data_IF_893137238745
#
_entry.id   IF_893137238745
#
_cell.length_a   1.000
_cell.length_b   1.000
_cell.length_c   1.000
_cell.angle_alpha   90.00
_cell.angle_beta   90.00
_cell.angle_gamma   90.00
#
_symmetry.space_group_name_H-M   'P 1'
#
loop_
_entity.id
_entity.type
_entity.pdbx_description
1 polymer ?
#
# COMPACT_ATOMS: atom_id res chain seq x y z
N UNK A 1 -61.76 -20.03 -40.49
CA UNK A 1 -61.59 -20.05 -39.37
C UNK A 1 -60.01 -19.61 -39.21
N UNK A 2 -59.95 -18.76 -37.77
CA UNK A 2 -58.84 -18.67 -37.32
C UNK A 2 -57.35 -18.21 -37.95
N UNK A 3 -56.48 -17.56 -37.80
CA UNK A 3 -56.15 -16.51 -36.71
C UNK A 3 -55.19 -15.41 -36.86
N UNK A 4 -55.85 -14.15 -36.28
CA UNK A 4 -54.84 -13.08 -36.17
C UNK A 4 -53.48 -13.86 -35.44
N UNK A 5 -52.51 -13.87 -36.01
CA UNK A 5 -50.63 -13.26 -35.83
C UNK A 5 -50.25 -13.01 -36.84
N UNK A 6 -50.23 -11.69 -37.35
CA UNK A 6 -49.46 -11.13 -38.28
C UNK A 6 -49.42 -9.70 -38.34
N UNK A 7 -49.74 -9.01 -37.22
CA UNK A 7 -49.49 -7.63 -37.11
C UNK A 7 -48.45 -7.63 -35.66
N UNK A 8 -48.40 -8.00 -34.62
CA UNK A 8 -47.42 -8.12 -33.41
C UNK A 8 -45.66 -8.54 -33.74
N UNK A 9 -45.19 -9.07 -35.24
CA UNK A 9 -43.84 -9.38 -35.38
C UNK A 9 -43.12 -8.13 -36.07
N UNK A 10 -43.75 -7.30 -36.67
CA UNK A 10 -43.53 -6.17 -37.39
C UNK A 10 -43.26 -5.16 -36.59
N UNK A 11 -44.28 -4.79 -35.25
CA UNK A 11 -43.64 -3.82 -34.65
C UNK A 11 -42.71 -4.36 -33.37
N UNK A 12 -42.37 -5.56 -33.27
CA UNK A 12 -41.22 -6.30 -32.59
C UNK A 12 -39.45 -5.72 -32.99
N UNK A 13 -39.43 -5.85 -34.37
CA UNK A 13 -38.48 -5.69 -35.27
C UNK A 13 -37.78 -4.14 -35.48
N UNK A 14 -38.77 -2.85 -35.54
CA UNK A 14 -38.39 -1.54 -35.35
C UNK A 14 -37.92 -1.00 -33.68
N UNK A 15 -38.69 -2.05 -32.75
CA UNK A 15 -38.27 -1.30 -31.38
C UNK A 15 -37.14 -1.53 -30.84
N UNK A 16 -36.15 -2.77 -31.67
CA UNK A 16 -34.60 -3.50 -31.42
C UNK A 16 -33.91 -2.67 -32.28
N UNK A 17 -33.82 -1.89 -33.26
CA UNK A 17 -33.27 -1.53 -33.68
C UNK A 17 -33.15 0.28 -33.63
N UNK A 18 -33.97 0.81 -32.80
CA UNK A 18 -33.65 2.48 -32.43
C UNK A 18 -32.96 2.19 -30.69
N UNK A 19 -33.01 1.32 -30.10
CA UNK A 19 -32.53 1.11 -28.98
C UNK A 19 -30.80 0.48 -29.07
N UNK A 20 -30.23 -0.05 -30.19
CA UNK A 20 -28.75 -0.28 -30.58
C UNK A 20 -27.94 1.01 -30.25
N UNK A 21 -28.80 2.17 -31.08
CA UNK A 21 -27.82 3.73 -31.24
C UNK A 21 -28.05 4.03 -30.08
N UNK A 22 -28.50 4.47 -29.39
CA UNK A 22 -28.05 5.15 -27.76
C UNK A 22 -27.33 4.03 -26.96
N UNK A 23 -26.48 2.88 -27.36
CA UNK A 23 -25.78 2.01 -26.23
C UNK A 23 -24.28 2.63 -26.92
N UNK A 24 -24.25 3.42 -27.86
CA UNK A 24 -22.91 3.46 -28.84
C UNK A 24 -22.32 5.06 -28.68
N UNK A 25 -22.66 5.84 -27.76
CA UNK A 25 -23.15 7.32 -27.51
C UNK A 25 -22.79 7.58 -26.07
N UNK A 26 -22.44 6.75 -25.35
CA UNK A 26 -22.12 7.05 -23.68
C UNK A 26 -21.07 6.36 -23.53
N UNK A 27 -20.11 6.63 -24.34
CA UNK A 27 -18.81 5.91 -24.27
C UNK A 27 -17.97 6.91 -24.20
N UNK A 28 -18.18 8.49 -23.68
CA UNK A 28 -17.27 9.68 -23.45
C UNK A 28 -17.39 10.22 -21.89
N UNK A 29 -16.97 10.23 -20.72
CA UNK A 29 -16.77 10.93 -20.01
C UNK A 29 -17.56 10.75 -18.54
N UNK A 30 -16.82 9.76 -17.55
CA UNK A 30 -16.93 9.63 -16.42
C UNK A 30 -15.63 9.66 -15.82
N UNK A 31 -14.75 10.09 -16.23
CA UNK A 31 -13.31 9.91 -15.88
C UNK A 31 -13.54 10.49 -14.83
N UNK A 32 -13.50 9.38 -13.44
CA UNK A 32 -13.59 10.12 -12.48
C UNK A 32 -12.67 11.05 -12.07
N UNK A 33 -12.83 12.12 -11.93
CA UNK A 33 -11.72 13.34 -11.37
C UNK A 33 -11.18 13.40 -10.12
N UNK A 34 -10.19 11.59 -9.61
CA UNK A 34 -9.15 12.01 -8.56
C UNK A 34 -8.48 12.54 -9.09
N UNK A 35 -8.73 13.83 -9.33
CA UNK A 35 -7.56 15.35 -9.27
C UNK A 35 -6.88 14.53 -7.54
N UNK A 36 -6.02 14.07 -7.47
CA UNK A 36 -4.73 14.14 -6.26
C UNK A 36 -5.23 15.56 -6.30
N UNK A 37 -5.59 16.32 -5.05
CA UNK A 37 -5.32 17.80 -4.64
C UNK A 37 -4.25 17.60 -4.21
N UNK A 38 -2.79 18.23 -5.00
CA UNK A 38 -2.00 18.82 -4.70
C UNK A 38 -2.44 19.64 -3.57
N UNK A 39 -1.61 19.19 -2.12
CA UNK A 39 -2.37 20.28 -1.07
C UNK A 39 -1.90 21.50 -1.04
N UNK A 40 -2.65 22.83 -0.96
CA UNK A 40 -1.66 24.10 -0.65
C UNK A 40 -0.03 23.92 -0.03
N UNK A 41 -0.47 22.99 0.80
CA UNK A 41 1.16 22.47 1.58
C UNK A 41 2.18 22.08 0.27
N UNK A 42 1.47 21.18 -0.09
CA UNK A 42 2.72 20.63 -1.39
C UNK A 42 2.98 21.88 -2.36
N UNK A 43 1.92 22.63 -3.01
CA UNK A 43 2.31 23.61 -3.93
C UNK A 43 3.47 24.46 -2.57
N UNK A 44 3.40 24.83 -1.84
CA UNK A 44 4.00 25.80 -0.75
C UNK A 44 5.53 25.06 -0.64
N UNK A 45 5.81 23.70 -0.43
CA UNK A 45 7.11 23.33 -0.23
C UNK A 45 8.01 22.77 -1.42
N UNK A 46 7.16 23.24 -2.24
CA UNK A 46 7.95 23.32 -4.06
C UNK A 46 8.91 24.66 -3.74
N UNK A 47 8.05 25.48 -3.04
CA UNK A 47 8.52 27.08 -3.29
C UNK A 47 9.68 27.20 -2.44
N UNK A 48 9.99 26.17 -1.45
CA UNK A 48 11.06 26.53 -0.45
C UNK A 48 11.30 24.89 -0.11
N UNK A 49 12.08 24.03 -0.63
CA UNK A 49 12.40 22.59 0.04
C UNK A 49 12.68 22.76 1.42
N UNK A 50 12.52 22.57 2.16
CA UNK A 50 13.02 21.52 3.73
C UNK A 50 13.80 20.32 3.16
N UNK A 51 15.11 20.21 3.24
CA UNK A 51 15.49 19.02 2.83
C UNK A 51 15.06 17.98 3.78
N UNK A 52 14.79 16.86 2.86
CA UNK A 52 14.45 15.41 4.67
C UNK A 52 15.35 14.73 4.97
N UNK A 53 14.37 15.37 6.46
CA UNK A 53 15.85 15.33 7.36
C UNK A 53 16.66 13.15 7.64
N UNK A 54 15.67 12.88 6.69
CA UNK A 54 16.11 11.43 6.82
C UNK A 54 17.12 10.49 5.93
N UNK A 55 17.69 9.88 6.61
CA UNK A 55 19.30 9.12 5.81
C UNK A 55 18.75 7.78 5.37
N UNK A 56 19.26 7.50 4.34
CA UNK A 56 19.32 5.62 4.19
C UNK A 56 19.64 4.68 4.92
N UNK A 57 18.80 3.68 5.48
CA UNK A 57 19.60 3.11 6.48
C UNK A 57 19.00 3.10 7.95
N UNK A 58 18.63 4.62 7.86
CA UNK A 58 17.45 4.83 9.59
C UNK A 58 16.04 4.11 9.51
N UNK A 59 15.89 3.78 10.79
CA UNK A 59 14.75 3.40 11.34
C UNK A 59 13.85 4.31 11.70
N UNK A 60 12.66 4.17 10.93
CA UNK A 60 11.15 5.06 11.41
C UNK A 60 10.39 4.39 11.45
N UNK A 61 9.27 4.88 12.49
CA UNK A 61 8.10 4.30 12.50
C UNK A 61 7.37 4.90 11.92
N UNK A 62 6.01 4.26 11.53
CA UNK A 62 4.66 4.82 10.54
C UNK A 62 3.89 5.15 11.23
N UNK A 63 3.18 6.54 11.01
CA UNK A 63 1.95 7.53 11.47
C UNK A 63 0.74 8.01 11.05
N UNK A 64 -0.14 6.77 10.72
CA UNK A 64 -1.17 7.52 9.81
C UNK A 64 -1.61 8.93 10.36
N UNK A 65 -1.21 9.64 9.48
CA UNK A 65 -1.87 11.62 9.86
C UNK A 65 -2.47 11.61 8.73
N UNK A 66 -3.83 11.34 8.84
CA UNK A 66 -4.74 11.77 7.83
C UNK A 66 -4.73 11.27 6.48
N UNK A 67 -3.96 9.96 6.46
CA UNK A 67 -3.27 9.49 4.82
C UNK A 67 -3.94 8.49 4.88
N UNK A 68 -5.04 7.59 4.22
CA UNK A 68 -5.83 6.81 4.04
C UNK A 68 -5.07 5.60 3.36
N UNK A 69 -4.20 6.16 2.40
CA UNK A 69 -3.29 4.74 1.74
C UNK A 69 -2.49 3.89 3.09
N UNK A 70 -2.05 4.31 4.09
CA UNK A 70 -1.25 3.76 5.05
C UNK A 70 -2.28 2.83 6.64
N UNK A 71 -3.65 3.23 6.48
CA UNK A 71 -4.70 2.31 7.18
C UNK A 71 -4.03 0.94 7.45
N UNK A 72 -3.87 1.01 8.84
CA UNK A 72 -3.60 -0.65 9.41
C UNK A 72 -1.85 -0.74 9.68
N UNK A 73 -1.35 0.66 9.00
CA UNK A 73 0.00 0.45 9.04
C UNK A 73 0.71 1.04 10.10
N UNK A 74 0.17 1.72 11.05
CA UNK A 74 -0.03 2.50 12.10
C UNK A 74 1.01 2.02 13.31
N UNK A 75 1.93 2.15 13.70
CA UNK A 75 3.19 1.50 14.55
C UNK A 75 3.80 0.74 13.91
N UNK A 76 3.78 0.47 12.86
CA UNK A 76 4.86 -0.54 12.21
C UNK A 76 5.92 -0.17 11.80
N UNK A 77 7.71 -0.51 12.00
CA UNK A 77 8.57 -0.09 12.28
C UNK A 77 9.08 0.09 10.38
N UNK A 78 9.88 0.78 10.04
CA UNK A 78 10.43 0.61 8.42
C UNK A 78 11.99 0.64 8.33
N UNK A 79 12.37 0.43 7.43
CA UNK A 79 13.92 1.08 7.12
C UNK A 79 14.37 1.82 6.14
N UNK A 80 14.55 3.06 5.92
CA UNK A 80 14.71 4.05 5.12
C UNK A 80 15.49 3.54 3.60
N UNK A 81 15.12 3.17 2.71
CA UNK A 81 15.33 2.82 1.14
C UNK A 81 16.25 4.02 0.11
N UNK A 82 15.46 4.84 0.49
CA UNK A 82 15.61 5.98 -0.56
C UNK A 82 14.93 7.28 0.07
N UNK A 83 15.72 8.26 0.23
CA UNK A 83 15.25 9.30 0.66
C UNK A 83 15.26 10.40 -1.03
N UNK A 84 13.36 10.88 -0.84
CA UNK A 84 12.71 11.76 -1.91
C UNK A 84 13.15 12.86 -1.51
N UNK A 85 12.40 13.76 -2.36
CA UNK A 85 12.51 15.44 -1.88
C UNK A 85 10.98 15.68 -0.49
N UNK A 86 9.85 14.86 -0.66
CA UNK A 86 9.11 14.94 0.32
C UNK A 86 8.45 13.58 1.17
N UNK A 87 9.19 12.66 0.53
CA UNK A 87 8.77 11.21 1.14
C UNK A 87 10.34 10.39 0.96
N UNK A 88 9.99 9.62 1.14
CA UNK A 88 10.93 8.17 1.44
C UNK A 88 10.23 6.71 0.62
N UNK A 89 10.92 5.97 0.12
CA UNK A 89 10.82 4.56 -0.07
C UNK A 89 10.99 4.01 1.24
N UNK A 90 10.43 3.13 2.13
CA UNK A 90 10.55 2.46 2.97
C UNK A 90 10.33 1.25 3.30
N UNK A 91 11.18 0.33 3.67
CA UNK A 91 10.86 -1.29 3.83
C UNK A 91 10.15 -1.63 5.03
N UNK A 92 9.21 -2.57 4.71
CA UNK A 92 8.50 -2.81 5.83
C UNK A 92 8.24 -4.44 6.12
N UNK A 93 7.93 -5.06 6.72
CA UNK A 93 7.82 -6.26 6.53
C UNK A 93 7.13 -7.03 5.27
N UNK A 94 6.38 -6.41 5.19
CA UNK A 94 5.61 -7.28 3.36
C UNK A 94 5.67 -6.37 2.23
N UNK A 95 7.08 -5.61 2.11
CA UNK A 95 7.53 -5.03 0.95
C UNK A 95 8.13 -3.52 1.18
N UNK A 96 8.23 -2.94 0.11
CA UNK A 96 8.45 -1.41 0.03
C UNK A 96 7.24 -0.48 -0.54
N UNK A 97 7.25 0.55 0.33
CA UNK A 97 6.16 1.11 0.12
C UNK A 97 6.58 2.72 0.26
N UNK A 98 6.25 3.70 -0.21
CA UNK A 98 6.40 5.22 -0.40
C UNK A 98 5.40 6.04 0.19
N UNK A 99 6.10 6.65 1.62
CA UNK A 99 5.76 7.43 3.18
C UNK A 99 6.60 8.83 2.67
N UNK A 100 5.15 9.90 3.20
CA UNK A 100 5.22 11.22 3.44
C UNK A 100 6.11 11.70 4.26
N UNK A 101 7.39 12.22 4.53
CA UNK A 101 8.35 12.93 5.55
C UNK A 101 7.42 12.84 6.91
N UNK A 102 6.03 13.70 7.03
CA UNK A 102 5.02 14.00 8.02
C UNK A 102 4.38 12.71 8.59
N UNK A 103 4.55 11.18 8.12
CA UNK A 103 3.79 10.03 8.44
C UNK A 103 5.36 9.14 8.74
N UNK A 104 6.33 9.74 8.85
CA UNK A 104 7.41 9.15 9.58
C UNK A 104 7.48 9.82 10.86
N UNK A 105 8.10 8.82 11.82
CA UNK A 105 8.18 9.34 13.42
C UNK A 105 9.79 8.49 13.49
N UNK A 106 10.43 9.56 14.43
CA UNK A 106 11.79 9.12 14.64
C UNK A 106 11.87 8.24 15.87
N UNK A 107 12.39 6.94 15.62
CA UNK A 107 12.74 5.66 16.73
C UNK A 107 14.20 5.90 17.37
N UNK A 108 14.16 6.44 18.43
CA UNK A 108 15.70 6.42 19.42
C UNK A 108 16.22 5.71 19.54
N UNK A 109 17.05 5.02 17.99
CA UNK A 109 17.64 3.92 18.55
C UNK A 109 19.41 4.37 18.24
N UNK A 110 19.81 3.82 19.20
CA UNK A 110 21.91 3.08 18.89
C UNK A 110 22.15 2.53 17.49
N UNK A 111 23.08 3.48 17.23
CA UNK A 111 23.30 2.76 15.70
C UNK A 111 23.69 0.79 15.59
N UNK A 112 23.80 0.15 16.80
CA UNK A 112 23.63 -0.92 17.30
C UNK A 112 21.88 -1.16 16.84
N UNK A 113 21.10 -0.91 17.71
CA UNK A 113 20.07 -1.70 17.79
C UNK A 113 19.48 -1.23 16.12
N UNK A 114 19.93 -0.01 15.59
CA UNK A 114 19.55 0.20 13.93
C UNK A 114 20.08 -1.05 13.38
N UNK A 115 21.13 -1.48 13.37
CA UNK A 115 21.95 -2.58 12.84
C UNK A 115 21.50 -4.00 13.42
N UNK A 116 20.35 -4.23 14.64
CA UNK A 116 19.68 -5.18 14.91
C UNK A 116 18.55 -5.14 13.94
N UNK A 117 17.67 -4.10 14.24
CA UNK A 117 16.42 -3.88 13.25
C UNK A 117 16.06 -4.62 11.94
N UNK A 118 18.01 -3.88 11.23
CA UNK A 118 17.87 -4.11 9.77
C UNK A 118 18.09 -5.64 9.59
N UNK A 119 18.95 -6.21 10.43
CA UNK A 119 19.26 -8.17 10.32
C UNK A 119 17.85 -8.51 10.56
N UNK A 120 16.88 -7.77 11.41
CA UNK A 120 15.15 -8.55 11.29
C UNK A 120 14.32 -8.39 9.72
N UNK A 121 14.50 -6.90 9.13
CA UNK A 121 13.97 -6.49 7.86
C UNK A 121 14.60 -7.56 6.65
N UNK A 122 16.07 -7.60 6.98
CA UNK A 122 16.62 -8.49 5.53
C UNK A 122 16.22 -10.06 6.25
N UNK A 123 15.98 -10.68 7.21
CA UNK A 123 14.93 -11.86 7.41
C UNK A 123 14.12 -12.12 6.93
N UNK A 124 13.11 -10.90 6.73
CA UNK A 124 11.59 -10.88 6.82
C UNK A 124 11.40 -10.77 5.31
N UNK A 125 12.39 -10.21 4.17
CA UNK A 125 12.40 -10.07 2.95
C UNK A 125 12.53 -11.48 2.36
N UNK A 126 13.28 -12.42 3.01
CA UNK A 126 13.85 -13.89 2.36
C UNK A 126 12.24 -14.71 2.19
N UNK A 127 11.25 -14.48 2.87
CA UNK A 127 9.95 -14.90 3.64
C UNK A 127 9.51 -14.67 2.30
N UNK A 128 9.17 -15.76 1.10
CA UNK A 128 8.14 -15.48 0.22
C UNK A 128 6.39 -15.04 0.74
N UNK A 129 6.20 -14.00 0.37
CA UNK A 129 4.63 -13.96 0.53
C UNK A 129 3.40 -13.98 -0.24
N UNK A 130 3.37 -14.87 -0.88
CA UNK A 130 2.41 -15.24 -2.06
C UNK A 130 1.94 -16.44 -1.65
N UNK A 131 2.38 -17.38 -0.68
CA UNK A 131 1.67 -18.69 -0.28
C UNK A 131 1.39 -18.64 1.15
N UNK A 132 1.80 -17.67 1.70
CA UNK A 132 1.97 -17.63 3.17
C UNK A 132 0.16 -17.86 3.80
N UNK A 133 -0.07 -18.86 4.52
CA UNK A 133 -1.42 -18.60 5.49
C UNK A 133 -1.83 -17.47 6.44
N UNK A 134 -3.02 -16.72 6.24
CA UNK A 134 -3.24 -15.94 7.09
C UNK A 134 -2.60 -15.95 8.39
N UNK A 135 -2.11 -16.99 9.20
CA UNK A 135 -1.68 -17.13 11.14
C UNK A 135 -0.78 -16.23 10.20
N UNK A 136 0.27 -16.73 9.46
CA UNK A 136 1.66 -16.76 9.30
C UNK A 136 1.93 -15.09 9.33
N UNK A 137 1.03 -14.51 8.04
CA UNK A 137 1.03 -12.93 7.86
C UNK A 137 0.81 -12.36 9.24
N UNK A 138 -0.20 -12.79 9.67
CA UNK A 138 -0.55 -11.94 11.21
C UNK A 138 0.47 -12.05 12.38
N UNK A 139 1.68 -13.27 12.09
CA UNK A 139 2.68 -13.32 13.06
C UNK A 139 3.98 -12.17 12.25
N UNK A 140 4.14 -12.37 11.18
CA UNK A 140 4.79 -11.29 10.42
C UNK A 140 4.44 -9.94 10.64
N UNK A 141 2.89 -9.67 10.33
CA UNK A 141 2.75 -8.38 10.73
C UNK A 141 3.06 -7.98 12.20
N UNK A 142 2.49 -8.89 13.04
CA UNK A 142 3.38 -8.47 14.60
C UNK A 142 4.97 -8.40 14.60
N UNK A 143 5.80 -8.71 14.26
CA UNK A 143 7.32 -8.57 13.76
C UNK A 143 7.28 -7.38 13.15
N UNK A 144 6.38 -6.47 12.03
CA UNK A 144 6.57 -5.60 11.59
C UNK A 144 6.29 -4.48 12.53
N UNK A 145 5.82 -4.69 13.88
CA UNK A 145 4.89 -3.69 15.06
C UNK A 145 5.95 -3.52 16.14
N UNK A 146 6.82 -4.30 16.25
CA UNK A 146 7.89 -4.43 17.40
C UNK A 146 8.03 -3.10 17.86
N UNK A 147 8.44 -2.73 19.10
CA UNK A 147 8.96 -1.38 19.46
C UNK A 147 10.80 -2.08 19.97
N UNK A 148 11.00 -3.38 20.30
CA UNK A 148 12.29 -3.37 20.52
C UNK A 148 13.23 -3.91 19.54
N UNK A 149 14.58 -3.27 19.60
CA UNK A 149 15.22 -4.27 18.14
C UNK A 149 15.85 -5.71 18.47
N UNK A 150 15.02 -6.48 18.66
CA UNK A 150 15.64 -7.44 18.84
C UNK A 150 14.00 -8.76 18.83
N UNK A 151 14.63 -10.40 18.57
CA UNK A 151 13.79 -11.45 18.12
C UNK A 151 13.80 -11.75 19.56
N UNK A 152 12.31 -12.07 20.33
CA UNK A 152 12.57 -13.10 21.60
C UNK A 152 12.89 -14.83 20.90
N UNK A 153 13.42 -15.43 21.63
CA UNK A 153 14.01 -16.87 22.03
C UNK A 153 13.30 -17.59 20.61
N UNK A 154 11.25 -17.39 21.06
CA UNK A 154 10.58 -18.38 20.16
C UNK A 154 10.29 -17.36 18.49
N UNK A 155 10.44 -15.89 18.38
CA UNK A 155 10.14 -15.44 17.72
C UNK A 155 11.52 -15.80 16.54
N UNK A 156 12.30 -15.85 17.03
CA UNK A 156 13.72 -16.14 15.56
C UNK A 156 13.53 -17.81 15.66
N UNK A 157 13.03 -18.85 16.13
CA UNK A 157 12.70 -20.11 15.99
C UNK A 157 11.48 -20.17 14.84
N UNK A 158 10.59 -19.45 15.07
CA UNK A 158 9.65 -19.40 14.12
C UNK A 158 9.80 -18.63 12.79
N UNK A 159 10.66 -17.55 13.24
CA UNK A 159 11.51 -17.36 11.60
C UNK A 159 11.87 -18.13 11.13
N UNK A 160 13.57 -18.68 11.82
CA UNK A 160 14.14 -19.42 11.05
C UNK A 160 13.34 -20.93 10.54
N UNK A 161 12.31 -20.81 10.87
CA UNK A 161 11.35 -22.29 10.21
C UNK A 161 10.70 -22.05 9.17
N UNK A 162 10.08 -20.51 8.99
CA UNK A 162 9.46 -19.81 8.09
C UNK A 162 10.84 -19.83 7.28
N UNK A 163 11.59 -19.14 7.13
CA UNK A 163 12.74 -18.98 6.33
C UNK A 163 12.97 -20.63 5.43
N UNK A 164 13.69 -21.54 6.25
CA UNK A 164 13.53 -22.62 5.66
C UNK A 164 12.22 -23.35 4.72
N UNK A 165 11.27 -22.94 4.96
CA UNK A 165 10.03 -23.38 4.44
C UNK A 165 9.40 -22.48 3.01
N UNK A 166 9.68 -21.48 2.96
CA UNK A 166 9.85 -20.24 1.82
C UNK A 166 10.37 -20.47 0.79
#
# INVERSE_FOLDING_TARGET
MSNSINSLERFKSNRQKRNRNNIINKTVKTRSKNKQKISVIDEIRERRPVPNPWRVGEVAQIVVKKNPDLKGRSGQWCIIEEVLNFSCLVKTWDGTIQVKIENLKDVYYSSKQQQEMKKISDRLEQITQNQLEDSIKKFLEGLGQIDRPFLTALEDKILTVLETES
#
